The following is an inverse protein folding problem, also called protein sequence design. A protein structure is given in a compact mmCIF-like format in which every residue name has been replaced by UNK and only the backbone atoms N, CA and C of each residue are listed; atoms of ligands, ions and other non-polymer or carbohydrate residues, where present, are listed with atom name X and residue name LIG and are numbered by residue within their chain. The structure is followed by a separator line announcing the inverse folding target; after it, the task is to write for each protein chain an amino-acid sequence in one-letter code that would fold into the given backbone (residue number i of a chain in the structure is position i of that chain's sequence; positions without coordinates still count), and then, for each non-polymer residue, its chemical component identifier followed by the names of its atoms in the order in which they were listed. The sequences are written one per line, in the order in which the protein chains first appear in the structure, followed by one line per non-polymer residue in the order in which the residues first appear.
data_IF_734090701220
#
_entry.id   IF_734090701220
#
_cell.length_a   1.000
_cell.length_b   1.000
_cell.length_c   1.000
_cell.angle_alpha   90.00
_cell.angle_beta   90.00
_cell.angle_gamma   90.00
#
_symmetry.space_group_name_H-M   'P 1'
#
loop_
_entity.id
_entity.type
_entity.pdbx_description
1 polymer ?
#
# COMPACT_ATOMS: atom_id res chain seq x y z
N UNK A 1 -11.08 22.93 -0.62
CA UNK A 1 -9.82 23.43 -1.15
C UNK A 1 -9.05 22.42 -0.88
N UNK A 2 -8.50 21.66 -1.55
CA UNK A 2 -7.95 20.17 -2.01
C UNK A 2 -6.17 20.42 -0.75
N UNK A 3 -6.14 20.47 0.35
CA UNK A 3 -4.98 20.20 0.90
C UNK A 3 -3.83 19.37 0.36
N UNK A 4 -3.04 19.85 0.10
CA UNK A 4 -1.70 19.24 -0.05
C UNK A 4 -1.14 18.27 0.85
N UNK A 5 -1.80 16.91 0.83
CA UNK A 5 -1.12 16.11 2.03
C UNK A 5 0.15 16.06 2.05
N UNK A 6 0.61 16.43 3.85
CA UNK A 6 2.05 16.43 4.12
C UNK A 6 2.60 15.11 4.31
N UNK A 7 3.56 15.01 3.33
CA UNK A 7 4.73 13.82 3.62
C UNK A 7 4.22 12.44 4.90
N UNK A 8 4.40 13.56 5.90
CA UNK A 8 3.96 12.10 7.58
C UNK A 8 2.25 11.48 6.92
N UNK A 9 1.40 12.44 5.97
CA UNK A 9 0.07 12.19 6.13
C UNK A 9 -0.05 10.88 5.04
N UNK A 10 1.27 10.81 4.07
CA UNK A 10 1.19 10.00 2.83
C UNK A 10 1.37 8.48 3.07
N UNK A 11 1.05 7.92 2.64
CA UNK A 11 1.17 6.41 2.93
C UNK A 11 2.12 5.71 1.68
N UNK A 12 2.93 5.16 1.46
CA UNK A 12 3.65 4.33 0.72
C UNK A 12 3.85 2.79 0.81
N UNK A 13 2.99 2.20 -0.19
CA UNK A 13 3.10 0.25 0.38
C UNK A 13 3.41 -0.01 -0.68
N UNK A 14 4.63 -0.96 -0.60
CA UNK A 14 5.20 -1.66 -1.48
C UNK A 14 4.61 -3.59 -1.04
N UNK A 15 4.16 -3.57 -2.60
CA UNK A 15 4.18 -5.38 -2.30
C UNK A 15 5.07 -6.35 -2.67
N UNK A 16 5.02 -7.25 -2.57
CA UNK A 16 6.37 -8.54 -2.52
C UNK A 16 6.84 -8.26 -4.24
N UNK A 17 6.31 -7.77 -4.82
CA UNK A 17 6.78 -7.48 -6.24
C UNK A 17 7.45 -6.04 -6.33
N UNK A 18 7.61 -5.57 -5.14
CA UNK A 18 8.26 -3.78 -5.25
C UNK A 18 7.16 -3.38 -6.36
N UNK A 19 5.99 -3.94 -6.42
CA UNK A 19 4.91 -2.69 -7.26
C UNK A 19 4.30 -1.42 -5.83
N UNK A 20 4.64 -0.67 -6.07
CA UNK A 20 3.96 0.87 -5.09
C UNK A 20 2.62 1.30 -5.06
N UNK A 21 2.00 1.43 -4.28
CA UNK A 21 0.93 2.23 -4.00
C UNK A 21 0.81 3.54 -3.59
N UNK A 22 -0.23 4.21 -3.53
CA UNK A 22 0.50 5.53 -2.41
C UNK A 22 -0.82 5.92 -2.26
N UNK A 23 -1.10 6.03 -1.13
CA UNK A 23 -2.36 6.70 -0.29
C UNK A 23 -2.25 7.80 0.11
N UNK A 24 -3.21 8.70 0.11
CA UNK A 24 -2.92 10.36 0.50
C UNK A 24 -3.15 10.37 2.14
N UNK A 25 -3.48 9.13 3.02
CA UNK A 25 -3.47 9.03 4.29
C UNK A 25 -3.80 7.35 4.64
N UNK A 26 -2.82 7.19 6.21
CA UNK A 26 -3.62 5.89 6.93
C UNK A 26 -4.86 5.92 6.51
N UNK A 27 -5.84 6.20 6.41
CA UNK A 27 -7.30 6.22 6.34
C UNK A 27 -7.92 5.32 5.01
N UNK A 28 -6.70 6.03 3.89
CA UNK A 28 -7.32 5.97 2.59
C UNK A 28 -6.40 4.40 2.37
N UNK A 29 -5.32 4.01 2.77
CA UNK A 29 -5.04 2.81 2.89
C UNK A 29 -4.94 1.52 3.42
N UNK A 30 -6.16 1.80 4.94
CA UNK A 30 -7.19 0.75 5.12
C UNK A 30 -7.92 0.92 4.46
N UNK A 31 -8.95 1.83 3.80
CA UNK A 31 -9.78 1.65 2.57
C UNK A 31 -9.62 1.07 1.50
N UNK A 32 -8.35 0.75 1.21
CA UNK A 32 -8.02 0.76 -0.10
C UNK A 32 -7.29 -0.88 -0.36
N UNK A 33 -6.69 -1.32 0.84
CA UNK A 33 -5.99 -2.43 1.01
C UNK A 33 -6.76 -3.83 0.97
N UNK A 34 -6.35 -5.31 0.86
CA UNK A 34 -6.93 -6.40 0.91
C UNK A 34 -6.63 -6.81 2.29
N UNK A 35 -7.64 -7.34 3.34
CA UNK A 35 -7.54 -7.81 4.66
C UNK A 35 -6.58 -8.88 4.28
N UNK A 36 -6.65 -10.19 3.00
CA UNK A 36 -6.01 -11.07 2.79
C UNK A 36 -4.94 -11.16 2.83
N UNK A 37 -4.13 -9.95 2.54
CA UNK A 37 -2.95 -9.76 1.30
C UNK A 37 -2.18 -8.89 2.56
N UNK A 38 -2.58 -8.32 3.56
CA UNK A 38 -2.04 -8.11 4.94
C UNK A 38 -1.68 -9.30 6.07
N UNK A 39 -2.63 -10.18 5.85
CA UNK A 39 -3.13 -11.70 7.00
C UNK A 39 -1.36 -12.13 6.43
N UNK A 40 -1.24 -12.52 4.50
CA UNK A 40 -0.24 -12.94 3.99
C UNK A 40 0.95 -12.50 4.32
N UNK A 41 0.94 -11.24 5.18
CA UNK A 41 2.24 -10.40 4.74
C UNK A 41 2.88 -9.82 3.70
N UNK A 42 1.96 -9.59 2.83
CA UNK A 42 2.66 -9.40 1.18
C UNK A 42 2.78 -7.77 1.41
N UNK A 43 2.56 -6.88 2.28
CA UNK A 43 2.99 -5.41 2.52
C UNK A 43 3.45 -4.76 3.04
N UNK A 44 4.53 -4.02 3.15
CA UNK A 44 5.58 -3.17 3.70
C UNK A 44 4.90 -2.00 3.37
N UNK A 45 5.04 -1.04 4.67
CA UNK A 45 4.39 -0.06 4.58
C UNK A 45 5.47 1.56 5.10
N UNK A 46 5.26 2.17 4.55
CA UNK A 46 5.54 3.49 5.17
C UNK A 46 5.03 5.26 4.70
N UNK A 47 5.48 5.82 5.89
CA UNK A 47 5.35 7.51 5.41
C UNK A 47 6.18 7.75 3.99
N UNK A 48 6.00 8.60 3.77
CA UNK A 48 6.62 9.16 2.12
C UNK A 48 8.03 10.26 2.76
N UNK A 49 7.76 9.99 4.31
CA UNK A 49 8.83 10.80 5.27
C UNK A 49 9.91 9.90 5.80
N UNK A 50 9.28 8.50 5.89
CA UNK A 50 10.26 7.31 6.01
C UNK A 50 9.97 6.71 7.28
N UNK A 51 8.63 6.78 8.26
CA UNK A 51 8.30 6.50 9.15
C UNK A 51 7.64 4.93 8.94
N UNK A 52 7.82 3.68 9.41
CA UNK A 52 6.97 2.34 9.37
C UNK A 52 5.81 2.34 9.56
N UNK A 53 5.08 2.33 8.91
CA UNK A 53 3.13 1.84 8.88
C UNK A 53 3.45 0.75 9.19
N UNK A 54 2.77 0.04 10.37
CA UNK A 54 2.26 -1.39 10.85
C UNK A 54 0.56 -1.45 10.04
N UNK A 55 0.46 -2.41 9.34
CA UNK A 55 -0.57 -2.86 9.27
C UNK A 55 -1.40 -3.93 9.21
N UNK A 56 -2.29 -4.33 10.07
CA UNK A 56 -3.15 -5.64 10.49
C UNK A 56 -4.55 -5.79 9.98
N UNK A 57 -4.65 -6.76 9.93
CA UNK A 57 -6.38 -7.01 9.96
C UNK A 57 -6.58 -8.33 11.18
N UNK A 58 -7.30 -7.25 12.25
CA UNK A 58 -8.27 -8.06 13.05
C UNK A 58 -8.82 -8.97 13.25
N UNK A 59 -9.26 -8.93 12.73
CA UNK A 59 -10.68 -9.52 12.13
C UNK A 59 -10.30 -10.80 10.83
N UNK A 60 -9.19 -11.48 10.25
CA UNK A 60 -8.74 -12.15 9.21
C UNK A 60 -9.11 -11.61 8.34
N UNK A 61 -8.81 -12.71 7.13
CA UNK A 61 -8.85 -12.36 5.62
C UNK A 61 -9.93 -11.49 4.93
N UNK A 62 -10.91 -11.92 5.48
CA UNK A 62 -12.27 -10.89 5.05
C UNK A 62 -12.49 -9.94 5.56
N UNK A 63 -11.80 -9.63 6.74
CA UNK A 63 -11.91 -8.11 7.48
C UNK A 63 -11.39 -6.64 7.42
N UNK A 64 -11.46 -5.68 8.65
CA UNK A 64 -10.74 -4.50 8.13
C UNK A 64 -9.79 -4.31 7.99
N UNK A 65 -8.71 -3.61 7.40
CA UNK A 65 -7.51 -3.23 7.86
C UNK A 65 -7.30 -2.02 8.35
N UNK A 66 -6.27 -1.84 9.55
CA UNK A 66 -6.14 -0.96 10.25
C UNK A 66 -4.67 -1.11 9.84
N UNK A 67 -4.32 0.40 9.46
CA UNK A 67 -2.84 1.18 9.30
C UNK A 67 -2.27 1.88 10.91
N UNK A 68 -1.36 1.92 11.67
CA UNK A 68 -0.76 2.78 12.44
C UNK A 68 0.69 2.98 12.31
N UNK A 69 0.97 4.51 12.32
CA UNK A 69 2.38 4.63 12.37
C UNK A 69 2.98 4.10 13.79
N UNK A 70 4.04 3.99 13.49
CA UNK A 70 5.02 2.99 14.44
C UNK A 70 5.99 4.56 14.79
N UNK A 71 7.20 4.03 16.03
CA UNK A 71 7.91 4.73 16.51
C UNK A 71 9.53 4.35 15.60
N UNK A 72 9.08 3.67 14.46
CA UNK A 72 10.47 3.11 13.69
C UNK A 72 10.57 3.89 12.68
N UNK A 73 11.90 4.64 12.54
CA UNK A 73 12.44 5.25 11.36
C UNK A 73 12.94 3.69 9.98
N UNK A 74 11.86 3.87 9.13
CA UNK A 74 12.21 2.66 8.09
C UNK A 74 13.04 3.54 6.83
N UNK A 75 13.82 4.59 6.82
CA UNK A 75 14.22 5.88 5.73
C UNK A 75 14.76 4.78 4.77
N UNK A 76 15.76 4.30 5.17
CA UNK A 76 16.78 2.80 4.30
C UNK A 76 15.58 2.06 3.67
N UNK A 77 15.29 1.53 4.56
CA UNK A 77 13.78 0.37 3.38
C UNK A 77 13.19 0.96 2.77
N UNK A 78 12.72 1.85 2.74
CA UNK A 78 11.97 2.89 2.22
C UNK A 78 12.49 2.96 0.88
N UNK A 79 14.14 3.84 0.77
CA UNK A 79 15.15 4.20 -0.26
C UNK A 79 15.57 3.08 -0.94
N UNK A 80 15.54 1.55 -0.28
CA UNK A 80 15.95 0.54 -0.93
C UNK A 80 14.96 0.16 -1.80
N UNK A 81 13.46 -0.36 -1.43
CA UNK A 81 11.90 -0.71 -1.93
C UNK A 81 11.64 0.67 -3.36
N UNK A 82 11.99 1.88 -3.14
CA UNK A 82 12.38 2.32 -3.78
C UNK A 82 12.94 2.43 -5.19
N UNK A 83 14.29 1.88 -4.77
CA UNK A 83 15.48 2.08 -5.97
C UNK A 83 15.08 0.78 -6.64
N UNK A 84 14.25 -0.26 -6.14
CA UNK A 84 14.47 -1.45 -6.99
C UNK A 84 13.12 -1.17 -7.76
N UNK A 85 11.86 -0.51 -6.97
CA UNK A 85 10.71 0.04 -7.90
C UNK A 85 10.90 0.59 -9.37
N UNK A 86 12.27 1.45 -9.26
CA UNK A 86 12.45 2.64 -10.14
C UNK A 86 13.48 1.68 -11.51
N UNK A 87 14.04 0.43 -10.43
CA UNK A 87 14.56 -0.14 -11.24
C UNK A 87 14.42 -0.69 -12.47
N UNK A 88 13.04 -0.99 -12.54
CA UNK A 88 12.13 -1.63 -13.60
C UNK A 88 11.40 -0.90 -14.22
N UNK A 89 11.70 0.39 -14.39
CA UNK A 89 10.77 1.57 -15.01
C UNK A 89 12.44 2.64 -16.00
N UNK A 90 12.55 1.52 -16.77
CA UNK A 90 13.72 2.35 -17.65
C UNK A 90 13.26 3.76 -18.36
N UNK A 91 14.04 4.71 -18.67
CA UNK A 91 13.60 5.63 -19.35
C UNK A 91 13.43 7.20 -18.39
N UNK A 92 13.04 6.66 -16.84
CA UNK A 92 12.90 7.75 -15.44
C UNK A 92 13.76 8.04 -14.42
N UNK A 93 14.41 9.67 -14.41
CA UNK A 93 15.27 9.19 -12.98
C UNK A 93 14.50 8.99 -12.15
N UNK A 94 15.35 7.96 -11.21
CA UNK A 94 14.87 7.77 -9.80
C UNK A 94 14.61 8.64 -8.69
N UNK A 95 13.46 8.76 -8.19
CA UNK A 95 13.09 9.50 -7.53
C UNK A 95 12.95 9.41 -6.36
N UNK A 96 13.29 10.20 -5.34
CA UNK A 96 12.92 10.31 -3.81
C UNK A 96 11.90 10.10 -3.32
N UNK A 97 11.52 9.68 -2.04
CA UNK A 97 10.31 9.40 -1.69
C UNK A 97 8.86 10.14 -1.83
N UNK A 98 9.44 11.31 -1.02
CA UNK A 98 8.16 12.26 -1.12
C UNK A 98 8.17 12.86 -2.62
N UNK A 99 8.83 12.91 -4.00
CA UNK A 99 8.86 13.34 -5.11
C UNK A 99 8.10 12.30 -5.69
N UNK A 100 8.44 11.01 -5.32
CA UNK A 100 7.45 9.72 -5.81
C UNK A 100 6.31 9.70 -5.14
N UNK A 101 6.00 10.00 -4.53
CA UNK A 101 4.54 9.97 -3.41
C UNK A 101 4.19 11.30 -3.89
N UNK A 102 4.18 12.51 -4.20
CA UNK A 102 3.43 13.53 -4.41
C UNK A 102 3.43 12.95 -6.14
N UNK A 103 4.63 12.69 -7.30
CA UNK A 103 3.99 12.28 -8.39
C UNK A 103 3.12 10.80 -8.94
N UNK A 104 2.71 9.96 -7.98
CA UNK A 104 2.03 8.94 -8.20
C UNK A 104 0.72 9.35 -7.09
N UNK A 105 0.51 10.39 -6.48
CA UNK A 105 -0.56 10.71 -5.73
C UNK A 105 -1.74 11.69 -7.28
N UNK A 106 -0.44 12.92 -7.74
CA UNK A 106 -1.05 13.61 -8.68
C UNK A 106 -1.68 12.83 -10.09
N UNK A 107 -0.49 11.74 -10.36
CA UNK A 107 -1.48 11.14 -11.18
C UNK A 107 -2.71 9.87 -11.40
N UNK A 108 -3.04 10.13 -9.92
CA UNK A 108 -4.02 9.30 -9.74
C UNK A 108 -3.48 7.78 -9.07
N UNK A 109 -4.39 7.16 -8.64
CA UNK A 109 -3.64 5.59 -8.63
C UNK A 109 -3.61 4.69 -9.53
N UNK A 110 -2.40 4.88 -10.26
CA UNK A 110 -2.40 4.04 -11.05
C UNK A 110 -0.77 2.66 -11.21
N UNK A 111 -2.18 1.80 -11.01
CA UNK A 111 -2.45 0.39 -10.71
C UNK A 111 -1.26 -0.21 -11.94
N UNK A 112 -0.18 0.02 -11.65
CA UNK A 112 0.90 -0.04 -13.24
C UNK A 112 1.22 -1.76 -13.06
N UNK A 113 0.22 -2.47 -13.53
CA UNK A 113 -0.24 -3.76 -13.70
C UNK A 113 -0.54 -4.49 -12.59
N UNK A 114 -1.93 -4.81 -13.23
CA UNK A 114 -2.78 -5.77 -12.18
C UNK A 114 -3.33 -4.95 -11.35
N UNK A 115 -4.10 -4.20 -10.70
CA UNK A 115 -4.46 -3.46 -10.10
C UNK A 115 -5.60 -4.51 -9.11
N UNK A 116 -5.37 -5.08 -7.76
CA UNK A 116 -5.81 -5.64 -6.74
C UNK A 116 -6.88 -6.55 -7.42
N UNK A 117 -6.73 -7.95 -7.75
CA UNK A 117 -7.86 -8.99 -8.48
C UNK A 117 -8.75 -9.11 -7.78
N UNK A 118 -9.79 -8.02 -8.40
CA UNK A 118 -10.81 -8.79 -8.35
C UNK A 118 -10.92 -10.11 -8.83
N UNK A 119 -10.13 -11.04 -8.00
CA UNK A 119 -11.11 -12.21 -8.32
C UNK A 119 -12.24 -12.54 -7.73
N UNK A 120 -13.32 -12.09 -8.71
CA UNK A 120 -14.65 -13.53 -8.12
C UNK A 120 -14.18 -14.47 -7.58
N UNK A 121 -14.29 -14.77 -6.63
CA UNK A 121 -14.07 -16.41 -6.01
C UNK A 121 -14.97 -16.99 -6.13
N UNK A 122 -14.68 -18.17 -7.60
CA UNK A 122 -15.65 -19.12 -8.21
C UNK A 122 -15.90 -19.76 -7.28
N UNK A 123 -15.40 -19.81 -5.84
CA UNK A 123 -15.92 -21.19 -4.75
C UNK A 123 -17.22 -20.78 -3.59
N UNK A 124 -17.78 -19.82 -3.96
CA UNK A 124 -19.39 -19.59 -3.56
C UNK A 124 -20.33 -20.37 -3.99
N UNK A 125 -20.20 -21.58 -3.91
CA UNK A 125 -20.87 -23.07 -3.63
C UNK A 125 -21.65 -23.13 -2.16
N UNK A 126 -22.44 -22.67 -1.99
CA UNK A 126 -23.81 -22.76 -1.27
C UNK A 126 -23.02 -23.63 -0.32
N UNK A 127 -23.02 -23.51 1.34
CA UNK A 127 -23.06 -24.61 2.41
C UNK A 127 -24.75 -23.49 3.10
N UNK A 128 -25.37 -24.68 2.56
CA UNK A 128 -27.23 -24.61 3.07
C UNK A 128 -26.80 -24.62 4.70
N UNK A 129 -27.69 -23.92 5.52
CA UNK A 129 -27.37 -24.62 6.96
C UNK A 129 -28.65 -25.92 7.09
N UNK A 130 -28.28 -26.93 7.60
CA UNK A 130 -28.81 -27.94 7.62
C UNK A 130 -29.10 -28.04 9.84
N UNK A 131 -29.90 -27.85 10.86
CA UNK A 131 -30.04 -28.62 11.94
C UNK A 131 -29.65 -29.63 12.48
#
# INVERSE_FOLDING_TARGET
MGGVSHPADIVMVFDRDEELAVFPSLRAAEDGLEAMDVVDGEYTAFTAEGRLVDLRAPDGEEGLVLAALTDEDGRKDLERHLARFWARRPGRAPLGPEDTARLLLVGGPRATGRGPRRLRNPFRRGRAPHS
#
